data_IF_785227142863
#
_entry.id   IF_785227142863
#
_cell.length_a   1.000
_cell.length_b   1.000
_cell.length_c   1.000
_cell.angle_alpha   90.00
_cell.angle_beta   90.00
_cell.angle_gamma   90.00
#
_symmetry.space_group_name_H-M   'P 1'
#
loop_
_entity.id
_entity.type
_entity.pdbx_description
1 polymer ?
#
# COMPACT_ATOMS: atom_id res chain seq x y z
N UNK A 1 3.97 14.17 -36.04
CA UNK A 1 4.85 13.89 -35.31
C UNK A 1 4.35 12.46 -34.99
N UNK A 2 5.32 11.23 -34.92
CA UNK A 2 4.94 9.96 -35.27
C UNK A 2 4.41 9.15 -33.90
N UNK A 3 3.83 8.10 -33.95
CA UNK A 3 3.54 7.55 -32.74
C UNK A 3 4.74 6.97 -31.67
N UNK A 4 5.82 6.85 -31.66
CA UNK A 4 6.81 6.94 -31.22
C UNK A 4 6.96 7.99 -30.59
N UNK A 5 7.75 9.40 -31.30
CA UNK A 5 7.60 10.56 -30.57
C UNK A 5 6.70 11.57 -29.52
N UNK A 6 5.34 10.84 -29.83
CA UNK A 6 4.20 10.98 -28.76
C UNK A 6 4.46 9.85 -27.76
N UNK A 7 4.77 9.02 -27.87
CA UNK A 7 4.88 7.60 -26.61
C UNK A 7 6.33 8.55 -25.71
N UNK A 8 7.35 9.04 -26.59
CA UNK A 8 8.37 9.45 -25.70
C UNK A 8 7.74 10.80 -24.70
N UNK A 9 7.44 11.42 -25.68
CA UNK A 9 6.81 13.04 -24.83
C UNK A 9 5.89 12.66 -23.66
N UNK A 10 4.88 11.51 -23.65
CA UNK A 10 4.41 11.47 -22.66
C UNK A 10 5.24 10.58 -21.71
N UNK A 11 6.04 9.67 -21.57
CA UNK A 11 6.92 9.09 -20.78
C UNK A 11 7.59 10.30 -20.04
N UNK A 12 8.32 11.35 -20.77
CA UNK A 12 9.04 12.05 -20.05
C UNK A 12 8.14 13.30 -19.48
N UNK A 13 6.86 13.78 -19.91
CA UNK A 13 6.11 14.34 -18.77
C UNK A 13 5.71 13.44 -17.78
N UNK A 14 5.76 12.40 -17.92
CA UNK A 14 5.40 11.35 -16.39
C UNK A 14 6.78 11.35 -15.50
N UNK A 15 7.78 11.49 -16.60
CA UNK A 15 9.20 11.33 -15.57
C UNK A 15 9.38 12.64 -14.88
N UNK A 16 8.78 13.81 -15.40
CA UNK A 16 9.12 15.30 -14.86
C UNK A 16 8.06 15.22 -13.61
N UNK A 17 7.04 14.51 -13.86
CA UNK A 17 6.01 14.56 -12.52
C UNK A 17 6.48 13.59 -11.40
N UNK A 18 7.18 12.64 -11.93
CA UNK A 18 7.68 11.87 -10.42
C UNK A 18 9.09 12.81 -10.01
N UNK A 19 10.15 13.21 -10.55
CA UNK A 19 11.27 14.24 -10.10
C UNK A 19 10.65 15.15 -9.45
N UNK A 20 9.84 16.56 -9.34
CA UNK A 20 9.06 17.31 -9.12
C UNK A 20 7.89 16.89 -8.10
N UNK A 21 7.53 15.86 -7.87
CA UNK A 21 6.56 15.20 -7.10
C UNK A 21 5.24 15.97 -7.55
N UNK A 22 5.04 16.52 -8.44
CA UNK A 22 3.61 16.99 -8.77
C UNK A 22 2.61 15.78 -9.78
N UNK A 23 3.39 14.95 -9.83
CA UNK A 23 2.47 13.65 -10.31
C UNK A 23 1.32 13.50 -9.76
N UNK A 24 0.08 13.14 -10.53
CA UNK A 24 -0.95 12.49 -10.21
C UNK A 24 -1.07 11.20 -9.32
N UNK A 25 -0.09 10.62 -9.26
CA UNK A 25 0.11 9.16 -8.48
C UNK A 25 0.64 9.69 -6.67
N UNK A 26 0.62 11.07 -6.89
CA UNK A 26 1.02 11.46 -5.17
C UNK A 26 0.18 11.72 -4.94
N UNK A 27 -0.91 12.18 -5.45
CA UNK A 27 -2.90 12.47 -4.92
C UNK A 27 -3.27 11.32 -5.04
N UNK A 28 -3.09 10.31 -5.47
CA UNK A 28 -3.75 9.08 -5.43
C UNK A 28 -4.56 8.72 -4.22
N UNK A 29 -5.89 8.78 -4.31
CA UNK A 29 -6.63 8.52 -3.22
C UNK A 29 -6.46 6.81 -2.58
N UNK A 30 -6.29 6.56 -1.08
CA UNK A 30 -5.94 5.52 -0.65
C UNK A 30 -6.94 5.33 0.36
N UNK A 31 -7.56 3.83 0.59
CA UNK A 31 -8.45 3.59 1.86
C UNK A 31 -7.71 4.35 3.55
N UNK A 32 -8.28 4.98 4.30
CA UNK A 32 -8.17 5.91 5.01
C UNK A 32 -7.87 7.58 4.73
N UNK A 33 -7.53 7.84 3.62
CA UNK A 33 -7.66 9.30 2.62
C UNK A 33 -9.00 9.35 2.22
N UNK A 34 -9.23 10.45 1.86
CA UNK A 34 -10.25 11.53 0.97
C UNK A 34 -9.34 12.53 -0.22
N UNK A 35 -10.09 13.07 -1.39
CA UNK A 35 -9.38 14.03 -1.61
C UNK A 35 -10.12 15.57 -1.21
N UNK A 36 -9.30 16.24 -0.91
CA UNK A 36 -9.73 17.49 -0.17
C UNK A 36 -10.25 18.43 -1.78
N UNK A 37 -10.94 19.64 -1.46
CA UNK A 37 -11.33 20.79 -2.30
C UNK A 37 -9.57 21.57 -3.17
N UNK A 38 -9.07 21.41 -2.57
CA UNK A 38 -7.71 21.42 -3.43
C UNK A 38 -7.30 20.37 -4.55
N UNK A 39 -7.32 19.20 -3.89
CA UNK A 39 -6.80 18.00 -4.94
C UNK A 39 -6.13 17.61 -4.03
N UNK A 40 -5.61 17.78 -2.26
CA UNK A 40 -5.10 16.81 -1.77
C UNK A 40 -5.19 15.55 -0.75
N UNK A 41 -4.25 14.96 -0.44
CA UNK A 41 -4.58 13.95 0.56
C UNK A 41 -5.51 14.47 1.82
N UNK A 42 -6.23 13.97 2.22
CA UNK A 42 -6.99 14.37 3.70
C UNK A 42 -7.59 12.99 4.46
N UNK A 43 -7.50 12.93 5.52
CA UNK A 43 -7.68 12.02 6.16
C UNK A 43 -9.00 11.89 6.35
N UNK A 44 -9.80 10.39 6.14
CA UNK A 44 -11.17 10.07 6.32
C UNK A 44 -11.52 9.83 7.81
N UNK A 45 -11.74 9.94 8.92
CA UNK A 45 -11.70 9.53 10.19
C UNK A 45 -12.11 8.48 10.74
N UNK A 46 -12.89 7.88 9.85
CA UNK A 46 -13.11 6.73 10.21
C UNK A 46 -12.62 5.15 9.53
N UNK A 47 -12.11 5.84 8.36
CA UNK A 47 -11.66 5.02 7.43
C UNK A 47 -10.45 4.84 8.03
N UNK A 48 -9.41 5.60 8.77
CA UNK A 48 -8.68 5.88 9.48
C UNK A 48 -8.44 5.15 10.61
N UNK A 49 -8.91 5.59 11.40
CA UNK A 49 -9.45 4.13 12.31
C UNK A 49 -9.20 2.93 12.30
N UNK A 50 -9.91 2.55 11.07
CA UNK A 50 -9.80 0.78 10.40
C UNK A 50 -8.68 0.56 9.96
N UNK A 51 -7.66 1.48 9.66
CA UNK A 51 -6.39 1.60 8.84
C UNK A 51 -5.77 1.31 10.44
N UNK A 52 -5.53 2.66 11.65
CA UNK A 52 -5.00 1.84 12.45
C UNK A 52 -5.14 0.37 13.46
N UNK A 53 -6.59 0.23 13.32
CA UNK A 53 -6.80 -1.36 13.95
C UNK A 53 -6.15 -2.42 12.75
N UNK A 54 -6.36 -2.10 11.44
CA UNK A 54 -5.18 -3.34 10.94
C UNK A 54 -3.84 -3.41 11.39
N UNK A 55 -3.32 -2.31 11.53
CA UNK A 55 -1.81 -2.44 11.97
C UNK A 55 -1.47 -2.94 13.22
N UNK A 56 -2.31 -2.51 14.07
CA UNK A 56 -2.70 -3.13 15.40
C UNK A 56 -2.93 -4.19 15.52
N UNK A 57 -3.46 -4.88 15.02
CA UNK A 57 -4.43 -6.26 14.74
C UNK A 57 -2.93 -7.19 14.13
N UNK A 58 -2.59 -6.49 13.58
CA UNK A 58 -1.19 -7.13 12.38
C UNK A 58 -0.26 -7.26 13.54
N UNK A 59 0.55 -6.54 14.03
CA UNK A 59 1.42 -6.43 15.32
C UNK A 59 0.95 -7.42 16.58
N UNK A 60 -0.59 -7.60 16.99
CA UNK A 60 -0.95 -8.29 17.75
C UNK A 60 -0.85 -9.79 17.71
N UNK A 61 -0.35 -10.30 16.53
CA UNK A 61 0.05 -11.48 15.90
C UNK A 61 -1.10 -12.34 15.19
N UNK A 62 -2.56 -11.27 14.66
CA UNK A 62 -3.31 -11.86 14.21
C UNK A 62 -2.36 -12.22 12.64
N UNK A 63 -3.22 -13.01 11.75
CA UNK A 63 -3.07 -13.98 10.52
C UNK A 63 -3.71 -12.58 9.68
N UNK A 64 -3.53 -12.24 8.15
CA UNK A 64 -4.20 -11.26 7.30
C UNK A 64 -5.56 -12.09 7.28
N UNK A 65 -6.29 -13.43 7.46
CA UNK A 65 -7.35 -14.00 7.10
C UNK A 65 -8.32 -13.43 8.51
N UNK A 66 -7.64 -13.59 9.52
CA UNK A 66 -7.99 -13.15 11.10
C UNK A 66 -8.37 -11.45 11.48
N UNK A 67 -7.64 -10.80 10.45
CA UNK A 67 -7.76 -9.32 10.49
C UNK A 67 -9.11 -9.26 9.52
N UNK A 68 -8.95 -9.97 8.09
CA UNK A 68 -9.78 -9.97 7.43
C UNK A 68 -12.15 -10.51 7.89
N UNK A 69 -11.59 -11.70 8.83
CA UNK A 69 -12.67 -12.08 10.02
C UNK A 69 -13.15 -10.72 11.13
N UNK A 70 -12.21 -10.20 11.05
CA UNK A 70 -12.74 -9.37 12.21
C UNK A 70 -13.37 -8.29 11.62
N UNK A 71 -13.09 -7.82 10.31
CA UNK A 71 -13.63 -6.54 9.44
C UNK A 71 -15.29 -6.99 9.21
N UNK A 72 -15.02 -8.21 8.78
CA UNK A 72 -16.45 -8.83 7.98
C UNK A 72 -17.06 -8.82 9.40
N UNK A 73 -17.06 -9.20 10.55
CA UNK A 73 -17.48 -9.47 11.94
C UNK A 73 -18.28 -7.71 12.49
N UNK A 74 -17.26 -6.87 11.82
CA UNK A 74 -17.26 -5.44 12.00
C UNK A 74 -18.49 -4.66 11.37
N UNK A 75 -19.23 -5.43 10.14
CA UNK A 75 -19.77 -4.88 9.05
C UNK A 75 -18.81 -3.94 8.54
N UNK A 76 -17.62 -3.86 8.50
CA UNK A 76 -16.37 -3.50 7.73
C UNK A 76 -16.20 -3.20 6.39
N UNK A 77 -16.87 -2.72 5.22
CA UNK A 77 -16.71 -3.38 3.70
C UNK A 77 -15.53 -3.49 3.21
N UNK A 78 -14.88 -3.66 2.10
CA UNK A 78 -13.35 -3.20 1.60
C UNK A 78 -13.79 -1.79 0.75
N UNK A 79 -12.57 -1.41 0.34
CA UNK A 79 -12.31 -0.18 -0.45
C UNK A 79 -13.23 -0.16 -1.72
N UNK A 80 -13.10 -1.54 -2.26
CA UNK A 80 -14.73 -1.59 -3.40
C UNK A 80 -16.29 -2.08 -2.68
N UNK A 81 -16.55 -1.51 -2.06
CA UNK A 81 -17.85 -1.99 -1.53
C UNK A 81 -17.96 -3.76 -1.21
N UNK A 82 -17.01 -4.62 -1.22
CA UNK A 82 -17.26 -6.30 -1.27
C UNK A 82 -17.58 -6.16 0.59
N UNK A 83 -18.50 -7.02 1.17
CA UNK A 83 -18.78 -7.46 2.15
C UNK A 83 -17.26 -7.82 3.26
N UNK A 84 -16.41 -8.44 2.29
CA UNK A 84 -15.41 -9.21 2.90
C UNK A 84 -14.22 -8.86 2.17
N UNK A 85 -13.14 -8.22 3.19
CA UNK A 85 -11.81 -7.86 2.62
C UNK A 85 -10.89 -9.19 2.12
N UNK A 86 -10.10 -9.21 1.37
CA UNK A 86 -9.18 -10.53 0.67
C UNK A 86 -7.82 -9.75 1.43
N UNK A 87 -6.92 -11.42 1.48
CA UNK A 87 -5.77 -11.09 2.27
C UNK A 87 -4.84 -10.15 2.14
N UNK A 88 -4.81 -10.16 0.36
CA UNK A 88 -3.93 -9.56 -0.63
C UNK A 88 -4.04 -7.50 -0.28
N UNK A 89 -5.33 -7.73 -0.67
CA UNK A 89 -5.75 -6.08 -0.18
C UNK A 89 -5.12 -5.44 1.47
N UNK A 90 -5.34 -6.49 1.93
CA UNK A 90 -4.46 -6.26 3.55
C UNK A 90 -3.26 -6.22 3.63
N UNK A 91 -2.60 -7.06 3.14
CA UNK A 91 -0.91 -7.25 2.94
C UNK A 91 -0.56 -5.99 2.18
N UNK A 92 -0.94 -5.39 1.10
CA UNK A 92 -1.05 -4.12 0.01
C UNK A 92 -1.39 -3.17 0.96
N UNK A 93 -2.47 -2.71 1.83
CA UNK A 93 -2.38 -1.83 2.98
C UNK A 93 -1.54 -1.33 4.05
N UNK A 94 -0.97 -2.51 4.43
CA UNK A 94 -0.03 -2.68 5.47
C UNK A 94 1.50 -2.62 4.79
N UNK A 95 1.81 -2.39 3.74
CA UNK A 95 2.85 -2.28 2.85
C UNK A 95 2.82 -1.13 2.37
N UNK A 96 1.99 0.23 2.33
CA UNK A 96 1.69 1.14 1.47
C UNK A 96 2.01 2.39 2.02
N UNK A 97 3.55 2.68 2.31
CA UNK A 97 4.35 3.94 3.14
C UNK A 97 3.42 5.01 2.69
N UNK A 98 2.30 5.70 1.63
CA UNK A 98 1.34 6.72 2.40
C UNK A 98 0.48 6.76 3.35
N UNK A 99 0.60 5.49 4.20
CA UNK A 99 0.27 5.57 5.67
C UNK A 99 1.21 6.25 6.80
N UNK A 100 2.09 6.33 5.98
CA UNK A 100 3.11 7.30 6.71
C UNK A 100 3.58 8.75 6.41
N UNK A 101 2.35 9.35 5.55
CA UNK A 101 2.84 10.82 5.18
C UNK A 101 3.76 10.96 3.77
N UNK A 102 4.12 9.68 3.03
CA UNK A 102 4.90 9.32 2.28
C UNK A 102 4.85 9.03 0.86
N UNK A 103 5.05 9.58 -0.03
CA UNK A 103 4.65 9.10 -1.61
C UNK A 103 5.94 8.47 -1.94
N UNK A 104 6.29 6.95 -2.48
CA UNK A 104 7.06 6.56 -3.37
C UNK A 104 6.35 7.05 -4.75
N UNK A 105 7.17 7.25 -5.59
CA UNK A 105 7.07 7.45 -7.29
C UNK A 105 7.81 6.54 -7.72
N UNK A 106 7.69 6.41 -9.12
CA UNK A 106 8.60 5.50 -9.98
C UNK A 106 8.39 3.85 -9.73
N UNK A 107 7.49 3.20 -9.10
CA UNK A 107 7.41 1.88 -8.53
C UNK A 107 7.33 1.01 -9.71
N UNK A 108 6.76 1.65 -10.70
CA UNK A 108 6.65 0.43 -11.93
C UNK A 108 7.48 1.48 -13.25
N UNK A 109 7.83 0.08 -14.00
CA UNK A 109 7.80 0.91 -15.61
C UNK A 109 7.58 0.19 -16.38
N UNK A 110 6.86 1.36 -17.51
CA UNK A 110 6.05 0.48 -18.46
C UNK A 110 7.18 0.33 -19.88
N UNK A 111 7.27 -1.44 -20.50
CA UNK A 111 7.56 -2.31 -21.66
C UNK A 111 7.87 -1.82 -22.79
N UNK A 112 6.21 -0.85 -22.87
CA UNK A 112 5.24 -0.67 -24.09
C UNK A 112 4.40 -1.72 -23.62
N UNK A 113 4.83 -3.50 -23.58
CA UNK A 113 3.73 -4.59 -23.77
C UNK A 113 3.42 -4.59 -21.94
N UNK A 114 4.46 -4.65 -21.06
CA UNK A 114 4.22 -5.06 -19.39
C UNK A 114 4.70 -3.91 -18.67
N UNK A 115 3.81 -4.14 -17.24
CA UNK A 115 4.12 -3.23 -16.33
C UNK A 115 5.57 -4.16 -15.56
N UNK A 116 6.33 -3.34 -15.66
CA UNK A 116 7.34 -4.43 -14.31
C UNK A 116 7.62 -3.32 -13.22
N UNK A 117 7.70 -4.28 -12.08
CA UNK A 117 8.32 -3.48 -10.98
C UNK A 117 9.87 -3.03 -10.99
N UNK A 118 10.07 -1.89 -10.24
CA UNK A 118 11.34 -1.25 -11.14
C UNK A 118 12.35 -1.63 -9.43
N UNK A 119 12.85 -2.88 -9.68
CA UNK A 119 13.79 -3.02 -8.37
C UNK A 119 15.46 -2.55 -9.19
N UNK A 120 15.68 -1.20 -8.90
CA UNK A 120 16.68 -0.61 -8.96
C UNK A 120 17.01 -0.49 -10.58
N UNK A 121 16.24 -0.20 -11.78
CA UNK A 121 16.70 -0.20 -13.12
C UNK A 121 15.96 1.47 -13.56
N UNK A 122 15.74 2.16 -12.32
CA UNK A 122 15.61 3.37 -12.69
C UNK A 122 15.42 4.59 -11.23
N UNK A 123 15.77 5.05 -11.24
CA UNK A 123 15.70 6.17 -10.08
C UNK A 123 13.85 6.15 -9.32
N UNK A 124 14.15 5.90 -7.96
CA UNK A 124 12.50 5.65 -7.31
C UNK A 124 12.49 7.19 -6.80
N UNK A 125 11.64 7.99 -6.86
CA UNK A 125 11.60 9.50 -5.76
C UNK A 125 10.80 9.37 -4.50
N UNK A 126 10.99 9.29 -3.60
CA UNK A 126 10.50 9.03 -1.94
C UNK A 126 10.18 10.65 -1.42
N UNK A 127 8.82 11.20 -1.82
CA UNK A 127 8.30 12.37 -0.93
C UNK A 127 8.25 12.08 0.66
N UNK A 128 8.51 12.93 1.62
CA UNK A 128 8.10 12.56 2.60
C UNK A 128 6.95 14.09 2.90
N UNK A 129 6.00 14.03 4.43
CA UNK A 129 5.14 15.19 4.31
C UNK A 129 4.82 15.95 3.38
N UNK A 130 3.85 14.76 2.19
CA UNK A 130 3.31 15.45 1.60
C UNK A 130 1.78 14.94 1.88
N UNK A 131 1.27 14.97 2.94
CA UNK A 131 0.01 14.65 3.76
C UNK A 131 -0.10 13.91 4.44
N UNK A 132 -0.60 14.44 5.63
CA UNK A 132 -0.89 13.90 6.89
C UNK A 132 -0.89 12.62 7.38
N UNK A 133 0.14 11.93 8.30
CA UNK A 133 0.32 10.54 8.45
C UNK A 133 -0.54 9.80 9.25
N UNK A 134 -1.40 9.02 9.06
CA UNK A 134 -2.34 7.94 10.00
C UNK A 134 -1.69 6.97 11.05
N UNK A 135 -0.38 6.55 10.20
CA UNK A 135 0.55 5.54 11.02
C UNK A 135 1.68 6.22 11.19
N UNK A 136 2.37 5.78 12.61
CA UNK A 136 3.38 6.42 13.04
C UNK A 136 4.50 5.80 12.45
N UNK A 137 5.69 6.24 11.82
CA UNK A 137 6.91 5.70 11.56
C UNK A 137 7.68 4.51 12.63
N UNK A 138 7.12 4.14 13.75
CA UNK A 138 7.79 3.33 14.74
C UNK A 138 6.97 2.32 14.41
N UNK A 139 5.57 2.52 14.29
CA UNK A 139 4.37 1.06 14.17
C UNK A 139 4.65 0.49 12.39
N UNK A 140 4.96 1.83 11.48
CA UNK A 140 4.78 1.08 10.08
C UNK A 140 6.26 0.36 9.94
N UNK A 141 7.44 0.81 10.49
CA UNK A 141 8.36 -0.44 10.42
C UNK A 141 8.42 -1.57 10.88
N UNK A 142 8.44 -1.73 12.56
CA UNK A 142 7.53 -2.88 13.33
C UNK A 142 7.00 -3.87 12.69
N UNK A 143 5.57 -3.10 11.79
CA UNK A 143 5.00 -4.18 10.09
C UNK A 143 5.80 -4.78 9.21
N UNK A 144 6.49 -4.09 8.85
CA UNK A 144 7.47 -4.24 7.92
C UNK A 144 8.33 -5.08 8.35
N UNK A 145 9.12 -5.15 9.71
CA UNK A 145 10.06 -6.43 10.31
C UNK A 145 9.32 -7.58 10.86
N UNK A 146 7.63 -7.51 10.99
CA UNK A 146 6.56 -8.74 11.07
C UNK A 146 6.80 -9.21 10.03
N UNK A 147 6.25 -8.41 8.78
CA UNK A 147 5.92 -9.31 8.16
C UNK A 147 7.53 -10.24 7.35
N UNK A 148 8.72 -9.44 7.13
CA UNK A 148 9.73 -10.23 6.91
C UNK A 148 10.02 -11.37 8.21
N UNK A 149 9.82 -11.11 9.18
CA UNK A 149 10.17 -12.48 10.08
C UNK A 149 9.06 -13.66 9.62
N UNK A 150 7.67 -13.21 9.67
CA UNK A 150 6.94 -14.05 8.99
C UNK A 150 7.17 -15.15 7.39
N UNK A 151 7.59 -14.33 6.52
CA UNK A 151 8.21 -14.53 5.26
C UNK A 151 9.41 -15.76 5.48
N UNK A 152 10.12 -15.38 6.48
CA UNK A 152 11.33 -16.49 6.96
C UNK A 152 10.69 -17.52 7.88
N UNK A 153 9.73 -17.89 8.43
CA UNK A 153 9.41 -18.77 8.79
C UNK A 153 8.14 -19.65 7.76
N UNK A 154 9.15 -21.19 6.97
CA UNK A 154 8.51 -21.63 6.34
C UNK A 154 7.60 -22.62 7.70
N UNK A 155 6.22 -23.24 6.98
CA UNK A 155 5.30 -23.48 7.78
C UNK A 155 6.06 -25.15 8.65
N UNK A 156 6.96 -25.04 9.75
CA UNK A 156 7.31 -26.07 10.45
C UNK A 156 5.97 -26.87 11.61
N UNK A 157 5.17 -27.14 11.32
CA UNK A 157 4.54 -28.06 12.37
C UNK A 157 3.06 -28.25 11.81
N UNK A 158 3.14 -28.96 11.04
CA UNK A 158 2.09 -30.61 10.65
C UNK A 158 2.31 -31.23 11.85
N UNK A 159 2.36 -31.18 12.85
CA UNK A 159 1.94 -32.45 13.83
C UNK A 159 1.03 -32.81 13.32
N UNK A 160 1.53 -34.46 12.86
CA UNK A 160 0.81 -35.29 12.19
C UNK A 160 0.82 -36.07 13.56
N UNK A 161 0.04 -36.06 14.56
CA UNK A 161 -0.41 -37.06 15.77
C UNK A 161 -1.11 -38.14 14.69
N UNK A 162 0.16 -39.17 14.83
CA UNK A 162 -0.36 -40.83 14.48
C UNK A 162 -0.72 -41.53 16.08
N UNK A 163 -1.65 -41.45 15.50
CA UNK A 163 -2.77 -42.23 17.07
C UNK A 163 -1.92 -43.31 16.60
N UNK A 164 -1.36 -44.37 17.75
CA UNK A 164 -1.19 -45.71 17.50
C UNK A 164 -2.68 -46.04 18.22
#
# INVERSE_FOLDING_TARGET
>A
MNMIQKSEAIKNGLRKGFQDGSSKMAKRKCYGYTINSDGELEINPDEAKVVTWIFERYLAGDSLGKIAAGLERQGIPSPTGRPKWNREAIDKLLSNEKYTGRVLLQKTLSTGAVQIENNGLMERYLYTGSHEAIISDKMFMAVQQEKLSRSKEPQNHIAMKLSL
#
